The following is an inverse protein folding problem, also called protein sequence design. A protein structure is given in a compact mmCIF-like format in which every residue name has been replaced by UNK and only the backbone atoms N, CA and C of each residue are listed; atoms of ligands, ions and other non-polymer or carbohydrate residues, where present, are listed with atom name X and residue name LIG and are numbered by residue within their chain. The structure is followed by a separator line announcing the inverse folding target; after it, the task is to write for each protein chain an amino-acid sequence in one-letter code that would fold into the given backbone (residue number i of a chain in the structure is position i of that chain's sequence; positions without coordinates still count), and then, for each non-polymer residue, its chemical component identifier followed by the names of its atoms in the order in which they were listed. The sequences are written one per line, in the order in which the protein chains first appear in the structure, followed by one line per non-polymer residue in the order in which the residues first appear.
data_IF_018783300915
#
_entry.id   IF_018783300915
#
_cell.length_a   1.000
_cell.length_b   1.000
_cell.length_c   1.000
_cell.angle_alpha   90.00
_cell.angle_beta   90.00
_cell.angle_gamma   90.00
#
_symmetry.space_group_name_H-M   'P 1'
#
loop_
_entity.id
_entity.type
_entity.pdbx_description
1 polymer ?
#
# COMPACT_ATOMS: atom_id res chain seq x y z
N UNK A 1 -0.41 -22.60 -29.47
CA UNK A 1 -2.01 -21.87 -29.64
C UNK A 1 -1.54 -20.97 -28.42
N UNK A 2 -1.43 -19.73 -29.24
CA UNK A 2 -0.72 -18.22 -28.35
C UNK A 2 -2.22 -17.65 -27.44
N UNK A 3 -2.37 -17.78 -26.01
CA UNK A 3 -2.96 -17.01 -24.82
C UNK A 3 -2.77 -15.77 -25.34
N UNK A 4 -3.57 -15.04 -25.86
CA UNK A 4 -3.33 -13.30 -26.21
C UNK A 4 -3.62 -13.29 -24.05
N UNK A 5 -3.11 -12.47 -23.90
CA UNK A 5 -3.22 -10.91 -22.31
C UNK A 5 -4.32 -10.81 -22.92
N UNK A 6 -5.57 -10.82 -22.69
CA UNK A 6 -6.60 -10.06 -22.17
C UNK A 6 -6.89 -9.28 -20.91
N UNK A 7 -5.63 -8.37 -20.65
CA UNK A 7 -5.30 -7.75 -19.24
C UNK A 7 -4.92 -6.15 -19.38
N UNK A 8 -4.32 -5.98 -20.85
CA UNK A 8 -4.27 -4.94 -21.38
C UNK A 8 -4.96 -4.73 -21.94
N UNK A 9 -6.06 -3.17 -22.02
CA UNK A 9 -6.62 -2.37 -23.42
C UNK A 9 -5.38 -1.65 -23.51
N UNK A 10 -5.71 -1.38 -24.79
CA UNK A 10 -4.72 -0.77 -25.52
C UNK A 10 -3.96 0.27 -24.44
N UNK A 11 -2.71 0.49 -24.93
CA UNK A 11 -1.72 1.37 -24.09
C UNK A 11 -1.70 2.66 -24.02
N UNK A 12 -2.31 3.36 -24.91
CA UNK A 12 -2.83 4.50 -25.52
C UNK A 12 -4.41 5.26 -24.34
N UNK A 13 -4.91 4.20 -23.66
CA UNK A 13 -6.66 4.51 -23.11
C UNK A 13 -6.26 4.32 -22.17
N UNK A 14 -5.32 3.57 -21.43
CA UNK A 14 -4.98 3.47 -19.81
C UNK A 14 -5.40 5.19 -19.15
N UNK A 15 -4.72 6.00 -19.49
CA UNK A 15 -4.66 7.31 -18.65
C UNK A 15 -6.12 7.91 -18.58
N UNK A 16 -6.96 7.71 -19.77
CA UNK A 16 -8.27 8.25 -19.74
C UNK A 16 -9.15 7.80 -18.74
N UNK A 17 -8.73 6.20 -18.45
CA UNK A 17 -9.29 5.61 -17.09
C UNK A 17 -9.34 6.44 -16.18
N UNK A 18 -8.08 6.81 -15.88
CA UNK A 18 -7.42 6.91 -14.91
C UNK A 18 -8.02 8.42 -14.78
N UNK A 19 -7.52 9.30 -15.98
CA UNK A 19 -8.39 10.67 -16.07
C UNK A 19 -9.93 11.08 -15.50
N UNK A 20 -10.51 9.59 -15.70
CA UNK A 20 -12.07 10.07 -15.63
C UNK A 20 -12.06 9.64 -13.92
N UNK A 21 -11.50 9.02 -13.89
CA UNK A 21 -11.64 8.77 -11.95
C UNK A 21 -11.31 9.61 -11.05
N UNK A 22 -10.74 10.60 -11.62
CA UNK A 22 -9.97 11.89 -10.57
C UNK A 22 -11.09 12.84 -11.35
N UNK A 23 -11.23 12.77 -12.49
CA UNK A 23 -12.80 13.62 -12.62
C UNK A 23 -13.89 13.55 -12.07
N UNK A 24 -14.72 12.37 -12.17
CA UNK A 24 -15.73 11.86 -11.67
C UNK A 24 -15.92 12.18 -9.82
N UNK A 25 -14.33 11.80 -9.28
CA UNK A 25 -14.28 12.22 -8.04
C UNK A 25 -14.14 13.87 -7.58
N UNK A 26 -13.05 14.59 -8.40
CA UNK A 26 -13.32 16.48 -8.28
C UNK A 26 -14.58 16.61 -8.36
N UNK A 27 -15.36 16.30 -9.39
CA UNK A 27 -16.46 16.66 -9.83
C UNK A 27 -17.65 16.64 -8.37
N UNK A 28 -18.08 15.08 -7.69
CA UNK A 28 -18.45 14.57 -6.95
C UNK A 28 -18.42 15.17 -5.54
N UNK A 29 -17.30 15.62 -5.27
CA UNK A 29 -16.70 16.60 -3.98
C UNK A 29 -16.32 17.71 -3.83
N UNK A 30 -16.70 18.55 -5.31
CA UNK A 30 -16.78 20.00 -5.40
C UNK A 30 -15.07 20.74 -5.57
N UNK A 31 -14.46 19.71 -6.09
CA UNK A 31 -12.98 20.00 -5.76
C UNK A 31 -12.38 20.91 -7.29
N UNK A 32 -12.67 22.20 -7.24
CA UNK A 32 -12.67 23.42 -7.91
C UNK A 32 -11.35 23.25 -8.90
N UNK A 33 -10.05 23.48 -7.70
CA UNK A 33 -8.65 23.74 -8.28
C UNK A 33 -8.41 22.09 -8.63
N UNK A 34 -8.98 21.12 -7.86
CA UNK A 34 -8.43 19.35 -8.78
C UNK A 34 -9.21 19.55 -10.32
N UNK A 35 -9.82 19.88 -10.44
CA UNK A 35 -10.42 19.85 -12.17
C UNK A 35 -9.97 20.86 -13.11
N UNK A 36 -9.41 22.06 -12.56
CA UNK A 36 -8.46 22.93 -13.18
C UNK A 36 -7.08 22.34 -13.37
N UNK A 37 -6.58 21.82 -12.01
CA UNK A 37 -5.38 21.17 -12.67
C UNK A 37 -5.24 19.99 -13.12
N UNK A 38 -6.60 18.81 -13.47
CA UNK A 38 -6.22 18.13 -14.27
C UNK A 38 -6.28 18.39 -15.66
N UNK A 39 -6.94 19.21 -16.14
CA UNK A 39 -6.73 19.53 -17.35
C UNK A 39 -5.72 20.43 -17.79
N UNK A 40 -4.61 20.94 -16.76
CA UNK A 40 -3.60 22.08 -16.42
C UNK A 40 -2.44 20.60 -17.07
N UNK A 41 -2.42 19.77 -15.97
CA UNK A 41 -1.60 19.06 -16.54
C UNK A 41 -1.89 17.71 -17.67
N UNK A 42 -3.10 17.48 -18.10
CA UNK A 42 -3.11 17.08 -19.33
C UNK A 42 -2.51 18.00 -20.91
N UNK A 43 -3.06 18.96 -20.85
CA UNK A 43 -2.38 19.68 -21.69
C UNK A 43 -1.25 19.94 -21.48
N UNK A 44 -0.17 20.37 -20.56
CA UNK A 44 0.80 20.75 -20.21
C UNK A 44 1.94 19.44 -20.68
N UNK A 45 1.65 18.07 -20.27
CA UNK A 45 1.97 16.70 -20.43
C UNK A 45 1.85 16.16 -21.81
N UNK A 46 0.98 16.96 -22.77
CA UNK A 46 0.92 16.60 -23.84
C UNK A 46 2.05 16.55 -24.63
N UNK A 47 1.97 14.99 -25.46
CA UNK A 47 2.83 14.59 -26.14
C UNK A 47 4.38 14.29 -25.22
N UNK A 48 4.39 13.98 -24.13
CA UNK A 48 5.74 13.86 -23.28
C UNK A 48 5.13 11.89 -22.72
N UNK A 49 6.67 11.13 -22.87
CA UNK A 49 6.10 10.31 -22.76
C UNK A 49 7.06 9.61 -21.22
N UNK A 50 6.97 8.92 -20.52
CA UNK A 50 7.99 8.13 -19.44
C UNK A 50 8.99 7.26 -20.25
N UNK A 51 10.33 6.89 -19.45
CA UNK A 51 10.93 5.67 -19.90
C UNK A 51 10.11 4.15 -20.42
N UNK A 52 8.93 4.20 -19.64
CA UNK A 52 8.34 3.05 -19.79
C UNK A 52 7.34 2.97 -21.22
N UNK A 53 7.56 3.74 -21.52
CA UNK A 53 7.04 4.28 -23.18
C UNK A 53 4.98 5.00 -23.17
N UNK A 54 4.67 4.68 -21.98
CA UNK A 54 3.52 5.34 -21.49
C UNK A 54 3.30 7.06 -21.64
N UNK A 55 2.08 7.02 -21.52
CA UNK A 55 2.05 9.08 -21.77
C UNK A 55 2.41 9.46 -19.96
N UNK A 56 3.07 10.79 -20.41
CA UNK A 56 3.56 10.75 -18.38
C UNK A 56 2.45 11.09 -17.92
N UNK A 57 1.31 11.92 -18.44
CA UNK A 57 0.19 12.18 -17.44
C UNK A 57 -0.61 11.08 -16.92
N UNK A 58 -0.46 9.62 -17.12
CA UNK A 58 -0.17 8.90 -16.02
C UNK A 58 0.04 8.53 -14.56
N UNK A 59 1.57 9.60 -14.56
CA UNK A 59 2.40 9.63 -13.40
C UNK A 59 0.99 10.50 -12.01
N UNK A 60 0.74 11.82 -12.77
CA UNK A 60 0.66 12.44 -11.78
C UNK A 60 -0.87 12.21 -11.34
N UNK A 61 -1.57 11.72 -12.50
CA UNK A 61 -2.96 10.75 -12.59
C UNK A 61 -2.56 10.03 -10.82
N UNK A 62 -2.03 8.71 -11.22
CA UNK A 62 -1.59 7.78 -10.18
C UNK A 62 -1.44 7.94 -9.06
N UNK A 63 -0.59 8.95 -8.93
CA UNK A 63 -0.57 9.89 -7.46
C UNK A 63 -1.67 10.54 -6.41
N UNK A 64 -2.51 11.16 -7.38
CA UNK A 64 -3.50 12.10 -6.94
C UNK A 64 -4.49 10.85 -6.72
N UNK A 65 -4.95 9.60 -7.98
CA UNK A 65 -5.62 8.61 -7.38
C UNK A 65 -5.13 7.55 -6.08
N UNK A 66 -3.97 7.55 -5.61
CA UNK A 66 -3.38 6.87 -4.66
C UNK A 66 -3.69 8.11 -3.40
N UNK A 67 -3.61 9.41 -3.50
CA UNK A 67 -4.29 10.17 -2.37
C UNK A 67 -5.78 9.91 -1.97
N UNK A 68 -6.42 9.75 -3.21
CA UNK A 68 -8.08 9.85 -3.03
C UNK A 68 -8.19 8.44 -2.39
N UNK A 69 -7.46 7.59 -2.98
CA UNK A 69 -7.50 5.56 -2.25
C UNK A 69 -7.08 5.67 -0.94
N UNK A 70 -6.06 6.77 -0.41
CA UNK A 70 -6.15 6.84 0.93
C UNK A 70 -7.31 7.70 1.95
N UNK A 71 -8.16 8.72 0.87
CA UNK A 71 -9.30 9.05 1.64
C UNK A 71 -9.09 10.64 1.94
N UNK A 72 -7.76 10.96 0.89
CA UNK A 72 -7.51 12.35 0.70
C UNK A 72 -8.73 13.42 0.36
N UNK A 73 -9.55 14.48 0.73
CA UNK A 73 -10.55 15.48 -0.21
C UNK A 73 -10.10 16.70 -0.14
N UNK A 74 -8.74 17.20 0.33
CA UNK A 74 -8.50 18.38 0.21
C UNK A 74 -8.00 18.65 -1.32
N UNK A 75 -8.59 19.80 -1.59
CA UNK A 75 -8.46 20.20 -2.99
C UNK A 75 -7.01 20.90 -3.30
N UNK A 76 -6.41 21.31 -2.70
CA UNK A 76 -5.25 21.95 -2.76
C UNK A 76 -4.10 20.94 -2.95
N UNK A 77 -4.56 19.97 -1.87
CA UNK A 77 -3.24 18.96 -1.96
C UNK A 77 -3.22 18.30 -3.20
N UNK A 78 -5.02 17.69 -3.72
CA UNK A 78 -4.88 17.16 -4.99
C UNK A 78 -4.32 17.53 -6.14
N UNK A 79 -4.71 19.14 -6.29
CA UNK A 79 -4.53 19.87 -7.55
C UNK A 79 -3.21 19.98 -7.01
N UNK A 80 -2.05 20.37 -6.40
CA UNK A 80 -0.75 19.92 -6.36
C UNK A 80 -0.25 18.47 -6.50
N UNK A 81 -0.33 18.11 -5.95
CA UNK A 81 -0.23 16.17 -6.95
C UNK A 81 -0.63 16.19 -8.00
N UNK A 82 -1.54 16.95 -8.68
CA UNK A 82 -1.51 16.85 -10.32
C UNK A 82 -0.55 17.73 -11.27
N UNK A 83 -0.37 18.96 -10.33
CA UNK A 83 0.95 19.65 -11.26
C UNK A 83 1.93 19.13 -10.80
N UNK A 84 2.88 18.45 -9.57
CA UNK A 84 3.86 18.65 -9.20
C UNK A 84 4.97 18.57 -10.05
N UNK A 85 5.26 17.90 -11.04
CA UNK A 85 6.37 17.85 -11.84
C UNK A 85 6.48 18.86 -13.06
N UNK A 86 4.96 19.45 -12.87
CA UNK A 86 5.00 20.42 -14.40
C UNK A 86 6.00 21.51 -14.33
N UNK A 87 6.73 22.27 -13.23
CA UNK A 87 7.27 23.14 -13.39
C UNK A 87 9.04 22.61 -13.29
N UNK A 88 8.75 21.37 -13.09
CA UNK A 88 10.46 20.44 -13.56
C UNK A 88 10.41 19.82 -14.90
N UNK A 89 9.60 19.58 -15.39
CA UNK A 89 9.43 18.76 -16.69
C UNK A 89 8.61 19.40 -17.86
N UNK A 90 7.74 21.10 -17.59
CA UNK A 90 7.00 21.53 -18.54
C UNK A 90 7.74 22.84 -19.06
N UNK A 91 9.29 23.30 -19.41
CA UNK A 91 9.94 24.45 -18.88
C UNK A 91 9.72 25.07 -20.34
N UNK A 92 9.54 24.32 -21.12
CA UNK A 92 8.82 24.84 -22.72
C UNK A 92 7.65 25.54 -22.82
N UNK A 93 6.89 25.29 -21.44
CA UNK A 93 5.40 25.69 -21.66
C UNK A 93 5.34 26.38 -20.45
N UNK A 94 6.04 26.63 -19.27
CA UNK A 94 6.19 27.02 -18.15
C UNK A 94 7.14 28.01 -18.02
N UNK A 95 6.93 29.37 -17.01
CA UNK A 95 7.56 30.14 -16.02
C UNK A 95 8.41 29.27 -15.12
N UNK A 96 9.75 29.81 -14.99
CA UNK A 96 10.30 29.17 -13.97
C UNK A 96 10.03 29.41 -12.73
N UNK A 97 9.09 30.33 -12.66
CA UNK A 97 8.22 30.55 -11.17
C UNK A 97 7.00 30.27 -11.46
N UNK A 98 6.15 29.59 -12.19
CA UNK A 98 5.07 28.67 -12.59
C UNK A 98 3.92 29.95 -12.43
N UNK A 99 3.78 31.17 -12.59
CA UNK A 99 2.85 32.56 -12.27
C UNK A 99 2.06 32.35 -13.15
N UNK A 100 1.63 31.11 -13.82
CA UNK A 100 0.78 30.91 -15.03
C UNK A 100 -0.51 30.10 -14.26
N UNK A 101 0.07 29.57 -13.53
CA UNK A 101 -0.76 28.54 -12.26
C UNK A 101 -1.48 29.85 -11.62
N UNK A 102 -1.39 30.96 -11.18
CA UNK A 102 -2.78 31.98 -10.56
C UNK A 102 -3.09 33.13 -11.85
N UNK A 103 -2.20 33.19 -12.83
CA UNK A 103 -2.40 34.03 -14.02
C UNK A 103 -3.46 33.78 -14.83
N UNK A 104 -2.87 32.53 -15.18
CA UNK A 104 -3.76 31.92 -16.17
C UNK A 104 -5.06 31.36 -16.29
N UNK A 105 -4.61 30.09 -14.82
CA UNK A 105 -5.54 29.43 -14.44
C UNK A 105 -6.23 29.28 -13.33
N UNK A 106 -6.28 30.77 -12.34
CA UNK A 106 -6.70 31.09 -11.76
C UNK A 106 -6.82 29.78 -10.46
N UNK A 107 -5.38 29.60 -10.08
CA UNK A 107 -5.85 28.39 -9.09
C UNK A 107 -4.89 28.97 -7.63
N UNK A 108 -5.42 28.73 -6.45
CA UNK A 108 -5.32 28.73 -5.03
C UNK A 108 -3.73 28.89 -5.21
N UNK A 109 -3.43 29.99 -4.93
CA UNK A 109 -1.75 30.61 -4.75
C UNK A 109 -1.23 29.26 -3.98
N UNK A 110 -1.96 28.72 -2.71
CA UNK A 110 -1.13 27.63 -2.07
C UNK A 110 -0.80 26.67 -2.70
N UNK A 111 -1.32 26.11 -3.85
CA UNK A 111 -0.71 24.89 -5.25
C UNK A 111 0.41 25.05 -5.61
N UNK A 112 0.67 26.65 -5.72
CA UNK A 112 1.77 27.01 -6.29
C UNK A 112 3.03 26.86 -5.47
N UNK A 113 2.86 27.40 -4.34
CA UNK A 113 3.59 27.27 -3.14
C UNK A 113 4.04 25.82 -3.06
N UNK A 114 3.00 24.87 -3.02
CA UNK A 114 3.55 22.99 -2.47
C UNK A 114 4.27 22.77 -4.03
N UNK A 115 3.42 23.04 -5.12
CA UNK A 115 4.55 22.55 -6.13
C UNK A 115 5.68 23.07 -6.08
N UNK A 116 6.01 23.83 -5.97
CA UNK A 116 7.70 25.02 -6.19
C UNK A 116 8.22 24.16 -4.60
N UNK A 117 7.90 23.42 -3.19
CA UNK A 117 8.77 22.92 -2.66
C UNK A 117 9.08 21.63 -2.88
N UNK A 118 8.05 20.94 -4.58
CA UNK A 118 8.13 19.51 -4.54
C UNK A 118 8.97 19.79 -5.81
N UNK A 119 9.67 20.82 -6.00
CA UNK A 119 10.18 21.07 -7.66
C UNK A 119 12.10 20.81 -7.47
N UNK A 120 12.47 20.67 -7.66
CA UNK A 120 14.01 19.93 -7.88
C UNK A 120 14.66 21.30 -8.69
N UNK A 121 15.64 22.38 -8.18
CA UNK A 121 16.53 23.20 -8.76
C UNK A 121 17.60 22.99 -9.06
N UNK A 122 18.18 23.19 -10.25
CA UNK A 122 19.79 23.16 -10.64
C UNK A 122 20.81 23.36 -9.67
N UNK A 123 21.25 22.42 -8.93
CA UNK A 123 22.43 22.56 -8.08
C UNK A 123 21.72 22.12 -6.17
N UNK A 124 20.42 21.92 -6.37
CA UNK A 124 19.72 21.81 -5.00
C UNK A 124 20.43 20.73 -4.18
N UNK A 125 20.74 20.65 -2.71
CA UNK A 125 21.54 19.77 -1.58
C UNK A 125 19.87 18.75 -1.04
N UNK A 126 19.98 17.70 -1.49
CA UNK A 126 19.01 16.65 -0.96
C UNK A 126 18.47 17.19 0.35
N UNK A 127 19.41 17.04 0.85
CA UNK A 127 19.28 16.85 2.99
C UNK A 127 18.51 18.56 2.41
N UNK A 128 18.79 19.50 2.09
CA UNK A 128 18.05 20.76 2.55
C UNK A 128 16.55 20.54 1.76
N UNK A 129 16.32 19.69 0.92
CA UNK A 129 15.12 19.97 -0.08
C UNK A 129 14.17 19.02 0.71
N UNK A 130 14.92 17.90 1.37
CA UNK A 130 13.71 17.11 2.64
C UNK A 130 13.30 17.46 3.43
N UNK A 131 14.32 18.71 4.27
CA UNK A 131 14.14 19.46 4.96
C UNK A 131 12.86 20.81 5.12
N UNK A 132 12.95 21.11 3.70
CA UNK A 132 11.87 22.40 3.44
C UNK A 132 10.43 21.77 3.17
N UNK A 133 10.68 19.99 2.66
CA UNK A 133 9.31 19.13 2.39
C UNK A 133 8.65 18.97 3.66
N UNK A 134 9.22 18.15 4.91
CA UNK A 134 8.83 18.16 6.26
C UNK A 134 8.46 19.02 6.82
N UNK A 135 8.50 20.30 6.47
CA UNK A 135 7.56 21.00 7.01
C UNK A 135 5.89 21.25 7.05
N UNK A 136 5.72 21.19 5.40
CA UNK A 136 4.72 21.18 4.69
C UNK A 136 4.10 19.89 4.30
N UNK A 137 2.73 19.64 5.81
CA UNK A 137 2.29 18.30 5.67
C UNK A 137 1.59 18.37 4.37
N UNK A 138 1.75 18.67 3.24
CA UNK A 138 0.59 19.26 1.91
C UNK A 138 1.65 17.98 0.89
N UNK A 139 3.00 18.54 1.08
CA UNK A 139 3.76 18.19 0.17
C UNK A 139 4.83 17.06 0.67
N UNK A 140 4.67 16.87 1.81
CA UNK A 140 4.99 15.56 2.64
C UNK A 140 4.29 14.67 1.97
N UNK A 141 2.89 14.68 2.36
CA UNK A 141 2.30 13.51 1.60
C UNK A 141 2.74 13.38 0.15
N UNK A 142 2.08 14.17 -0.40
CA UNK A 142 2.13 14.16 -2.35
C UNK A 142 3.97 13.37 -2.34
N UNK A 143 4.70 13.89 -1.62
CA UNK A 143 6.18 13.50 -1.75
C UNK A 143 6.39 12.24 -1.64
N UNK A 144 5.71 11.17 -0.62
CA UNK A 144 5.94 10.04 0.12
C UNK A 144 4.73 9.39 -1.22
N UNK A 145 3.71 9.96 -1.68
CA UNK A 145 2.84 9.08 -2.55
C UNK A 145 3.64 9.13 -3.89
N UNK A 146 4.41 10.11 -4.32
CA UNK A 146 4.80 10.00 -5.79
C UNK A 146 6.37 9.15 -5.37
N UNK A 147 7.07 8.99 -4.46
CA UNK A 147 7.75 7.89 -3.85
C UNK A 147 7.33 6.58 -4.74
N UNK A 148 5.78 6.27 -3.33
CA UNK A 148 5.43 5.05 -4.01
C UNK A 148 4.93 4.76 -4.98
N UNK A 149 4.15 5.50 -6.04
CA UNK A 149 4.18 5.42 -7.53
C UNK A 149 6.00 5.10 -8.23
N UNK A 150 6.36 5.88 -8.11
CA UNK A 150 7.87 5.80 -8.90
C UNK A 150 8.50 3.78 -8.32
N UNK A 151 8.04 3.59 -6.92
CA UNK A 151 8.85 3.07 -6.91
C UNK A 151 7.75 1.24 -6.92
N UNK A 152 7.02 1.63 -7.12
CA UNK A 152 5.55 0.65 -8.00
C UNK A 152 6.26 0.31 -9.36
N UNK A 153 6.70 1.01 -9.95
CA UNK A 153 7.07 1.06 -11.69
C UNK A 153 8.08 0.99 -12.28
N UNK A 154 9.27 0.53 -10.70
CA UNK A 154 10.94 1.00 -11.65
C UNK A 154 11.50 -0.67 -11.99
N UNK A 155 10.95 -1.37 -11.45
CA UNK A 155 11.31 -2.74 -12.00
C UNK A 155 11.11 -2.58 -13.32
N UNK A 156 10.38 -1.92 -14.22
CA UNK A 156 10.49 -1.72 -15.67
C UNK A 156 10.62 -0.51 -16.52
N UNK A 157 11.01 0.17 -15.78
CA UNK A 157 12.05 1.56 -15.85
C UNK A 157 13.60 1.67 -15.89
N UNK A 158 14.32 1.04 -14.84
CA UNK A 158 15.23 0.90 -14.24
C UNK A 158 16.31 0.38 -14.40
N UNK A 159 17.73 0.06 -14.43
CA UNK A 159 18.24 -0.77 -14.42
C UNK A 159 18.83 -1.32 -13.06
N UNK A 160 20.05 -2.13 -12.36
CA UNK A 160 20.21 -2.76 -11.20
C UNK A 160 20.49 -1.55 -10.39
N UNK A 161 21.19 -0.39 -11.00
CA UNK A 161 22.48 0.44 -10.23
C UNK A 161 21.56 1.53 -9.53
N UNK A 162 20.44 2.11 -10.75
CA UNK A 162 19.21 2.74 -10.63
C UNK A 162 18.52 2.33 -9.56
N UNK A 163 17.97 1.38 -9.35
CA UNK A 163 17.29 0.50 -8.46
C UNK A 163 17.60 0.28 -7.40
N UNK A 164 19.31 0.25 -6.79
CA UNK A 164 19.56 -0.07 -5.16
C UNK A 164 19.91 1.63 -4.88
N UNK A 165 20.28 2.47 -6.03
CA UNK A 165 20.02 3.91 -5.34
C UNK A 165 18.78 4.85 -5.13
N UNK A 166 17.81 4.33 -5.96
CA UNK A 166 16.21 4.92 -5.66
C UNK A 166 16.04 3.52 -4.10
N UNK A 167 16.21 2.35 -3.56
CA UNK A 167 16.05 2.15 -2.55
C UNK A 167 16.75 3.01 -1.61
N UNK A 168 17.86 2.97 -1.46
CA UNK A 168 18.76 3.41 -0.68
C UNK A 168 18.29 5.05 -0.04
N UNK A 169 17.96 5.84 -1.35
CA UNK A 169 17.52 7.13 -0.79
C UNK A 169 16.18 6.99 -0.94
N UNK A 170 15.12 6.22 -0.52
CA UNK A 170 14.05 5.48 0.05
C UNK A 170 13.96 5.48 1.55
N UNK A 171 15.30 4.59 1.85
CA UNK A 171 15.45 4.20 3.11
C UNK A 171 15.70 5.88 3.96
N UNK A 172 17.28 6.10 3.40
CA UNK A 172 17.56 7.10 3.64
C UNK A 172 16.88 8.33 4.27
N UNK A 173 16.13 9.30 3.05
CA UNK A 173 14.93 9.85 3.31
C UNK A 173 13.79 9.82 3.60
N UNK A 174 12.97 9.35 2.97
CA UNK A 174 11.64 8.52 3.15
C UNK A 174 10.94 8.47 4.31
N UNK A 175 11.88 7.14 4.88
CA UNK A 175 11.59 6.76 5.63
C UNK A 175 11.52 7.52 7.50
N UNK A 176 12.54 8.75 7.23
CA UNK A 176 12.81 9.80 7.82
C UNK A 176 11.63 10.63 7.85
N UNK A 177 11.20 11.07 6.59
CA UNK A 177 9.73 11.99 6.23
C UNK A 177 8.98 10.84 6.89
N UNK A 178 8.43 9.59 7.13
CA UNK A 178 7.83 8.91 7.51
C UNK A 178 7.52 9.41 9.22
N UNK A 179 8.70 9.01 9.52
CA UNK A 179 9.11 9.56 11.23
C UNK A 179 8.31 10.96 11.75
N UNK A 180 9.21 11.74 11.00
CA UNK A 180 8.86 13.10 11.10
C UNK A 180 7.17 13.37 10.68
N UNK A 181 6.52 13.35 9.52
CA UNK A 181 5.40 13.46 9.60
C UNK A 181 4.39 12.77 10.36
N UNK A 182 4.76 11.49 11.00
CA UNK A 182 3.81 10.90 11.89
C UNK A 182 3.83 11.25 13.61
N UNK A 183 5.21 12.21 13.51
CA UNK A 183 5.40 12.51 15.17
C UNK A 183 4.48 14.13 14.74
N UNK A 184 4.79 14.91 14.02
CA UNK A 184 4.11 16.15 13.96
C UNK A 184 3.04 16.69 12.88
N UNK A 185 2.47 15.35 12.66
CA UNK A 185 1.07 15.63 11.53
C UNK A 185 0.41 14.45 12.17
N UNK A 186 -0.61 14.11 13.03
CA UNK A 186 -1.23 13.30 13.90
C UNK A 186 -2.41 12.90 12.58
N UNK A 187 -2.96 13.90 12.10
CA UNK A 187 -4.42 13.65 10.79
C UNK A 187 -3.43 12.97 9.98
N UNK A 188 -2.43 12.83 9.60
CA UNK A 188 -1.95 12.24 8.38
C UNK A 188 -1.54 10.86 9.16
N UNK A 189 -1.15 10.28 10.30
CA UNK A 189 -0.82 9.17 10.70
C UNK A 189 -0.77 8.30 10.24
N UNK A 190 -2.37 7.79 9.85
CA UNK A 190 -2.80 6.84 9.08
C UNK A 190 -2.08 6.48 7.48
N UNK A 191 -2.40 7.39 7.13
CA UNK A 191 -2.06 7.99 5.35
C UNK A 191 -0.25 7.16 5.23
N UNK A 192 0.38 7.92 6.14
CA UNK A 192 1.86 7.99 6.27
C UNK A 192 2.24 6.16 6.86
N UNK A 193 1.43 5.53 7.47
CA UNK A 193 1.39 4.55 8.18
C UNK A 193 1.47 3.45 7.30
N UNK A 194 0.17 3.40 5.48
CA UNK A 194 -0.61 2.78 4.68
C UNK A 194 0.93 3.12 3.68
N UNK A 195 1.75 4.03 3.54
CA UNK A 195 2.42 4.24 2.75
C UNK A 195 3.69 3.71 2.71
N UNK A 196 4.11 4.05 4.15
CA UNK A 196 5.53 3.23 4.73
C UNK A 196 5.04 1.98 4.20
N UNK A 197 4.24 0.99 4.98
CA UNK A 197 4.29 -0.51 5.02
C UNK A 197 4.48 -0.63 3.23
N UNK A 198 3.65 -0.01 2.37
CA UNK A 198 3.55 -0.34 0.77
C UNK A 198 5.14 -0.53 0.22
N UNK A 199 6.05 1.28 0.48
CA UNK A 199 7.26 1.47 0.89
C UNK A 199 8.45 0.51 1.15
N UNK A 200 8.11 -0.08 2.11
CA UNK A 200 9.32 -1.41 2.90
C UNK A 200 8.97 -2.22 2.17
N UNK A 201 7.45 -2.75 1.86
CA UNK A 201 7.55 -4.33 1.13
C UNK A 201 8.21 -3.93 -0.60
N UNK A 202 8.41 -2.97 -1.15
CA UNK A 202 8.91 -3.11 -2.38
C UNK A 202 10.31 -3.17 -1.94
N UNK A 203 10.84 -2.16 -0.69
CA UNK A 203 12.31 -1.84 -1.01
C UNK A 203 12.87 -3.53 -0.54
N UNK A 204 12.24 -4.17 0.89
CA UNK A 204 12.56 -5.60 1.14
C UNK A 204 12.57 -6.38 -0.02
N UNK A 205 11.64 -6.44 -1.07
CA UNK A 205 11.33 -7.36 -2.24
C UNK A 205 12.71 -6.87 -3.42
N UNK A 206 12.57 -5.83 -3.74
CA UNK A 206 14.18 -5.16 -4.43
C UNK A 206 14.94 -5.57 -3.79
N UNK A 207 15.03 -5.51 -2.55
CA UNK A 207 16.62 -5.83 -1.88
C UNK A 207 17.11 -7.57 -2.01
N UNK A 208 15.88 -7.90 -1.75
CA UNK A 208 16.70 -9.68 -1.79
C UNK A 208 16.47 -9.75 -3.05
N UNK A 209 15.59 -9.59 -4.41
CA UNK A 209 15.61 -9.84 -5.89
C UNK A 209 17.08 -9.82 -6.18
N UNK A 210 17.68 -8.35 -6.05
CA UNK A 210 19.21 -8.20 -6.51
C UNK A 210 20.46 -8.47 -5.60
N UNK A 211 19.93 -9.64 -4.68
CA UNK A 211 21.21 -9.90 -3.52
C UNK A 211 21.97 -8.69 -2.92
N UNK A 212 21.04 -7.82 -2.14
CA UNK A 212 21.70 -6.68 -2.02
C UNK A 212 21.52 -7.25 -0.41
N UNK A 213 23.05 -6.79 0.42
CA UNK A 213 23.00 -7.12 1.78
C UNK A 213 22.29 -6.29 2.17
N UNK A 214 21.19 -6.52 3.54
CA UNK A 214 20.31 -5.81 3.79
C UNK A 214 20.84 -4.26 4.66
N UNK A 215 20.36 -3.42 3.95
CA UNK A 215 20.82 -2.06 4.90
C UNK A 215 19.85 -1.95 5.91
N UNK A 216 18.49 -2.52 6.36
CA UNK A 216 17.78 -2.55 7.45
C UNK A 216 18.33 -3.18 8.25
N UNK A 217 19.08 -1.98 9.79
CA UNK A 217 19.18 -3.08 11.32
C UNK A 217 17.84 -4.02 11.07
N UNK A 218 18.49 -5.26 11.30
CA UNK A 218 17.74 -6.36 11.81
C UNK A 218 17.03 -5.81 13.39
N UNK A 219 15.63 -4.79 13.31
CA UNK A 219 15.56 -4.66 14.92
C UNK A 219 14.69 -5.72 15.84
N UNK A 220 15.59 -6.49 16.56
CA UNK A 220 14.78 -7.45 17.25
C UNK A 220 13.53 -7.39 18.44
N UNK A 221 13.36 -5.68 18.05
CA UNK A 221 12.19 -5.56 18.90
C UNK A 221 11.19 -4.88 18.40
N UNK A 222 11.14 -5.29 17.02
CA UNK A 222 10.13 -4.46 15.58
C UNK A 222 8.94 -4.92 15.96
N UNK A 223 8.40 -6.14 16.64
CA UNK A 223 6.89 -6.05 16.73
C UNK A 223 6.15 -5.69 18.12
N UNK A 224 7.40 -5.36 19.20
CA UNK A 224 6.54 -4.56 20.36
C UNK A 224 6.00 -3.59 19.89
N UNK A 225 6.95 -2.37 19.08
CA UNK A 225 5.95 -1.15 18.95
C UNK A 225 4.01 -1.39 18.54
N UNK A 226 4.43 -2.44 17.52
CA UNK A 226 3.19 -2.76 16.59
C UNK A 226 2.20 -3.38 17.53
N UNK A 227 2.34 -4.29 18.70
CA UNK A 227 2.10 -4.95 19.58
C UNK A 227 1.41 -3.77 20.62
N UNK A 228 2.07 -2.74 20.96
CA UNK A 228 1.80 -1.95 22.02
C UNK A 228 0.88 -1.03 21.14
N UNK A 229 1.10 -0.50 19.81
CA UNK A 229 -0.10 0.18 19.40
C UNK A 229 -1.34 -0.30 19.19
N UNK A 230 -1.00 -1.74 18.85
CA UNK A 230 -2.87 -2.65 18.70
C UNK A 230 -3.35 -2.58 19.88
N UNK A 231 -2.58 -2.71 21.06
CA UNK A 231 -2.86 -2.92 22.63
C UNK A 231 -3.60 -1.36 23.29
N UNK A 232 -2.89 -0.60 22.43
CA UNK A 232 -3.44 0.83 23.21
C UNK A 232 -4.84 1.43 22.22
N UNK A 233 -4.80 0.98 21.10
CA UNK A 233 -5.70 0.80 19.96
C UNK A 233 -7.15 0.30 20.55
N UNK A 234 -6.94 -0.80 20.89
CA UNK A 234 -7.57 -1.41 21.62
C UNK A 234 -8.16 -1.31 22.92
N UNK A 235 -7.24 -0.45 23.84
CA UNK A 235 -8.02 -0.29 25.01
C UNK A 235 -8.44 1.09 24.92
N UNK A 236 -8.37 1.91 23.97
CA UNK A 236 -9.06 3.36 23.74
C UNK A 236 -10.62 3.56 23.14
N UNK A 237 -10.03 2.09 22.35
CA UNK A 237 -11.74 1.54 21.98
C UNK A 237 -12.56 0.21 22.36
N UNK A 238 -12.21 -0.16 23.23
CA UNK A 238 -12.70 -1.07 24.08
C UNK A 238 -13.36 -2.01 24.06
N UNK A 239 -11.94 -2.61 23.12
CA UNK A 239 -12.17 -4.14 22.35
C UNK A 239 -11.34 -5.60 22.90
N UNK A 240 -12.40 -5.97 24.07
CA UNK A 240 -12.04 -6.55 24.83
C UNK A 240 -11.43 -8.21 23.94
N UNK A 241 -11.82 -8.94 23.34
CA UNK A 241 -11.81 -9.81 22.34
C UNK A 241 -10.26 -9.78 21.60
N UNK A 242 -10.12 -8.27 20.80
CA UNK A 242 -8.89 -7.97 20.55
C UNK A 242 -7.65 -7.98 21.80
N UNK A 243 -8.07 -7.71 22.88
CA UNK A 243 -6.66 -7.92 23.98
C UNK A 243 -6.75 -9.21 24.17
N UNK A 244 -7.31 -9.95 24.47
CA UNK A 244 -7.72 -11.76 24.79
C UNK A 244 -6.64 -11.96 23.62
N UNK A 245 -7.40 -12.01 22.24
CA UNK A 245 -6.33 -12.53 20.89
C UNK A 245 -4.90 -11.95 20.69
N UNK A 246 -4.51 -10.59 21.72
CA UNK A 246 -3.30 -10.09 21.82
C UNK A 246 -2.32 -11.23 22.66
N UNK A 247 -2.91 -11.52 23.80
CA UNK A 247 -2.33 -12.36 24.79
C UNK A 247 -1.76 -13.90 24.15
N UNK A 248 -3.55 -14.23 23.70
CA UNK A 248 -3.06 -15.56 22.85
C UNK A 248 -2.15 -15.75 22.42
N UNK A 249 -1.66 -14.98 21.04
CA UNK A 249 -0.34 -15.15 20.06
C UNK A 249 0.98 -14.75 20.51
N UNK A 250 0.67 -14.26 22.02
CA UNK A 250 1.80 -14.08 22.60
C UNK A 250 2.29 -15.70 22.83
N UNK A 251 1.65 -16.52 23.57
CA UNK A 251 1.72 -17.81 24.13
C UNK A 251 2.18 -18.88 22.72
N UNK A 252 0.70 -18.39 21.92
CA UNK A 252 0.88 -19.53 20.63
C UNK A 252 2.28 -19.64 19.72
N UNK A 253 2.94 -18.30 19.67
CA UNK A 253 3.79 -17.79 18.71
C UNK A 253 5.07 -17.75 19.31
N UNK A 254 5.23 -18.00 20.77
CA UNK A 254 6.38 -17.83 21.55
C UNK A 254 7.43 -18.03 20.93
N UNK A 255 8.20 -19.25 20.45
CA UNK A 255 9.51 -19.52 19.72
C UNK A 255 8.69 -19.91 17.90
N UNK A 256 8.03 -19.48 17.33
CA UNK A 256 7.50 -19.59 16.28
C UNK A 256 8.73 -18.21 15.68
N UNK A 257 9.34 -19.29 14.51
CA UNK A 257 9.85 -18.25 13.31
C UNK A 257 9.59 -18.45 12.11
N UNK A 258 9.07 -17.42 10.93
CA UNK A 258 9.01 -17.10 9.83
C UNK A 258 9.85 -17.89 8.76
N UNK A 259 9.89 -18.31 7.87
CA UNK A 259 10.97 -18.32 6.89
C UNK A 259 11.70 -17.17 6.37
N UNK A 260 11.43 -15.97 6.69
CA UNK A 260 12.47 -15.29 6.90
C UNK A 260 13.24 -14.98 7.95
N UNK A 261 13.20 -15.83 8.94
CA UNK A 261 13.76 -15.80 10.11
C UNK A 261 13.11 -14.71 11.43
N UNK A 262 12.00 -14.06 11.19
CA UNK A 262 11.10 -12.86 11.90
C UNK A 262 10.83 -14.22 12.68
N UNK A 263 10.77 -13.37 13.82
CA UNK A 263 9.16 -13.84 14.86
C UNK A 263 8.17 -14.10 14.37
N UNK A 264 7.39 -15.19 14.29
CA UNK A 264 6.39 -15.43 13.59
C UNK A 264 4.78 -14.89 13.91
N UNK A 265 5.08 -13.71 15.50
CA UNK A 265 3.86 -13.13 16.08
C UNK A 265 3.88 -11.37 15.12
N UNK A 266 4.54 -11.20 14.13
CA UNK A 266 5.05 -10.11 13.66
C UNK A 266 4.16 -10.19 12.70
N UNK A 267 3.70 -11.18 12.04
CA UNK A 267 2.72 -11.78 10.74
C UNK A 267 1.06 -11.57 11.07
N UNK A 268 0.31 -11.85 12.06
CA UNK A 268 -0.57 -11.46 12.78
C UNK A 268 -0.81 -9.75 12.85
N UNK A 269 0.12 -9.96 13.61
CA UNK A 269 0.61 -8.20 14.44
C UNK A 269 0.37 -7.23 13.09
N UNK A 270 0.85 -7.43 12.03
CA UNK A 270 1.03 -6.56 10.75
C UNK A 270 -0.51 -6.74 10.05
N UNK A 271 -0.92 -8.04 9.78
CA UNK A 271 -2.44 -8.27 9.30
C UNK A 271 -3.02 -7.06 9.99
N UNK A 272 -3.23 -7.16 11.62
CA UNK A 272 -4.10 -6.54 11.97
C UNK A 272 -4.07 -5.28 12.28
N UNK A 273 -2.88 -4.53 12.25
CA UNK A 273 -2.28 -3.28 12.46
C UNK A 273 -2.59 -2.43 10.95
N UNK A 274 -2.76 -3.41 9.58
CA UNK A 274 -2.69 -3.08 8.55
C UNK A 274 -4.21 -2.65 8.12
N UNK A 275 -5.56 -3.73 8.71
CA UNK A 275 -6.88 -3.18 8.99
C UNK A 275 -6.99 -1.92 9.56
N UNK A 276 -6.13 -1.76 10.90
CA UNK A 276 -6.59 -0.53 11.86
C UNK A 276 -6.06 0.92 10.56
N UNK A 277 -5.16 0.67 10.52
CA UNK A 277 -4.57 1.99 9.45
C UNK A 277 -5.56 2.19 8.02
N UNK A 278 -6.16 1.20 7.69
CA UNK A 278 -7.71 1.14 6.61
C UNK A 278 -8.44 1.77 6.95
N UNK A 279 -8.85 1.66 8.21
CA UNK A 279 -10.10 2.16 8.67
C UNK A 279 -10.67 1.13 8.81
N UNK A 280 -10.38 -0.28 8.68
CA UNK A 280 -11.84 -1.66 9.19
C UNK A 280 -10.86 -2.14 10.22
N UNK A 281 -11.72 -1.77 11.21
CA UNK A 281 -11.28 -2.33 13.15
C UNK A 281 -12.82 -1.98 13.71
N UNK A 282 -13.42 -3.27 13.97
CA UNK A 282 -14.14 -3.29 15.03
C UNK A 282 -13.16 -4.56 16.14
N UNK A 283 -13.63 -4.76 17.26
CA UNK A 283 -13.34 -5.98 18.01
C UNK A 283 -13.56 -7.40 17.57
N UNK A 284 -14.29 -7.79 16.18
CA UNK A 284 -14.23 -8.82 16.11
C UNK A 284 -12.94 -9.16 15.09
N UNK A 285 -13.16 -7.98 13.63
CA UNK A 285 -12.24 -7.94 13.19
C UNK A 285 -10.83 -8.27 13.61
N UNK A 286 -10.58 -7.24 14.35
CA UNK A 286 -8.99 -7.64 15.27
C UNK A 286 -8.71 -8.35 15.38
N UNK A 287 -9.79 -8.68 16.23
CA UNK A 287 -9.51 -10.33 17.37
C UNK A 287 -9.05 -11.49 16.42
N UNK A 288 -9.99 -11.57 15.22
CA UNK A 288 -10.04 -12.79 13.76
C UNK A 288 -8.50 -12.40 13.36
N UNK A 289 -8.22 -11.22 13.06
CA UNK A 289 -7.16 -11.40 12.28
C UNK A 289 -5.66 -11.36 12.87
N UNK A 290 -6.07 -11.27 14.34
CA UNK A 290 -4.82 -12.21 15.30
C UNK A 290 -4.67 -13.12 15.26
N UNK A 291 -5.96 -13.98 15.33
CA UNK A 291 -5.88 -15.73 15.78
C UNK A 291 -6.28 -16.26 14.50
N UNK A 292 -5.95 -15.67 13.29
CA UNK A 292 -6.72 -16.11 12.12
C UNK A 292 -5.88 -17.41 11.43
N UNK A 293 -4.57 -17.55 11.45
CA UNK A 293 -4.35 -18.60 12.17
C UNK A 293 -4.27 -19.83 12.96
N UNK A 294 -5.17 -19.95 14.11
CA UNK A 294 -5.19 -20.67 15.02
C UNK A 294 -5.39 -21.91 14.52
N UNK A 295 -6.02 -21.66 13.90
CA UNK A 295 -6.45 -23.75 13.48
C UNK A 295 -5.47 -24.59 12.64
N UNK A 296 -3.86 -23.55 12.46
CA UNK A 296 -3.44 -24.25 11.31
C UNK A 296 -3.07 -25.78 11.66
N UNK A 297 -2.72 -26.43 11.01
CA UNK A 297 -2.43 -28.30 11.05
C UNK A 297 -0.55 -28.27 11.94
N UNK A 298 0.07 -26.94 11.90
CA UNK A 298 1.19 -27.38 12.85
C UNK A 298 1.37 -26.65 14.20
N UNK A 299 -0.01 -26.27 14.77
CA UNK A 299 -0.51 -25.58 16.22
C UNK A 299 -0.48 -26.74 16.65
N UNK A 300 -0.44 -26.84 17.91
CA UNK A 300 -0.76 -27.76 19.43
C UNK A 300 -2.38 -27.64 19.29
N UNK A 301 -3.18 -28.85 19.26
CA UNK A 301 -4.40 -28.58 19.25
C UNK A 301 -5.06 -28.80 20.87
N UNK A 302 -3.86 -29.77 21.83
CA UNK A 302 -4.75 -28.99 23.25
C UNK A 302 -4.13 -27.64 23.88
N UNK A 303 -2.97 -26.89 23.55
CA UNK A 303 -2.64 -25.94 23.52
C UNK A 303 -3.37 -24.92 22.68
N UNK A 304 -3.97 -25.01 21.64
CA UNK A 304 -5.62 -24.30 20.86
C UNK A 304 -6.59 -24.53 22.37
N UNK A 305 -6.90 -26.02 22.45
CA UNK A 305 -8.21 -25.94 23.40
C UNK A 305 -8.06 -25.45 24.87
N UNK A 306 -7.12 -25.25 25.26
CA UNK A 306 -6.33 -24.41 26.53
C UNK A 306 -6.57 -22.83 26.25
N UNK A 307 -6.15 -22.46 25.29
CA UNK A 307 -6.78 -20.99 25.00
C UNK A 307 -7.70 -20.31 24.83
N UNK A 308 -8.18 -21.34 24.04
CA UNK A 308 -9.66 -20.62 24.02
C UNK A 308 -10.49 -21.14 25.57
N UNK A 309 -10.33 -21.89 26.07
CA UNK A 309 -11.11 -22.36 27.34
C UNK A 309 -10.97 -21.19 28.55
N UNK A 310 -9.85 -20.46 28.40
CA UNK A 310 -8.81 -19.78 29.00
C UNK A 310 -9.24 -18.40 28.79
N UNK A 311 -9.28 -17.81 27.70
CA UNK A 311 -8.93 -16.44 27.07
C UNK A 311 -11.33 -16.29 26.89
N UNK A 312 -11.84 -16.80 26.74
CA UNK A 312 -13.48 -16.92 26.30
C UNK A 312 -13.48 -16.32 25.22
N UNK A 313 -13.44 -16.30 24.09
CA UNK A 313 -13.07 -15.51 22.65
C UNK A 313 -14.63 -15.65 22.32
N UNK A 314 -15.06 -14.99 22.31
CA UNK A 314 -16.34 -14.84 21.13
C UNK A 314 -16.58 -15.73 20.33
N UNK A 315 -17.87 -16.73 20.35
CA UNK A 315 -17.59 -18.32 19.51
C UNK A 315 -18.21 -17.50 18.23
N UNK A 316 -18.40 -16.37 17.66
CA UNK A 316 -18.75 -15.50 16.52
C UNK A 316 -17.29 -15.35 15.72
N UNK A 317 -16.18 -14.84 16.44
CA UNK A 317 -14.87 -14.49 16.28
C UNK A 317 -14.21 -16.01 15.61
N UNK A 318 -14.53 -17.17 16.47
CA UNK A 318 -14.08 -18.41 15.84
C UNK A 318 -14.38 -19.13 15.10
N UNK A 319 -15.88 -18.79 14.46
CA UNK A 319 -16.33 -19.16 13.17
C UNK A 319 -15.60 -18.37 12.15
N UNK A 320 -15.62 -16.97 12.01
CA UNK A 320 -14.11 -16.35 11.18
C UNK A 320 -13.31 -16.86 10.94
N UNK A 321 -12.44 -17.22 12.05
CA UNK A 321 -11.22 -17.78 12.02
C UNK A 321 -11.20 -19.20 11.43
N UNK A 322 -12.71 -19.77 11.47
CA UNK A 322 -12.67 -21.56 11.31
C UNK A 322 -13.10 -21.16 9.24
N UNK A 323 -13.85 -20.04 9.12
CA UNK A 323 -13.49 -19.44 7.25
C UNK A 323 -12.25 -19.69 6.87
N UNK A 324 -11.16 -19.10 7.67
CA UNK A 324 -9.46 -18.48 7.31
C UNK A 324 -8.87 -19.54 7.23
N UNK A 325 -9.23 -20.79 7.67
CA UNK A 325 -8.38 -22.06 7.30
C UNK A 325 -8.96 -22.96 6.63
N UNK A 326 -8.16 -22.85 5.30
CA UNK A 326 -8.47 -23.99 4.67
C UNK A 326 -8.28 -25.45 4.67
N UNK A 327 -9.16 -26.13 5.18
CA UNK A 327 -8.93 -27.57 5.18
C UNK A 327 -8.04 -28.09 4.00
N UNK A 328 -7.55 -29.72 4.38
CA UNK A 328 -6.78 -30.13 3.12
C UNK A 328 -7.13 -30.68 2.34
N UNK A 329 -9.13 -30.98 2.39
CA UNK A 329 -9.23 -31.66 1.23
C UNK A 329 -10.37 -30.66 0.66
N UNK A 330 -10.20 -29.26 0.67
CA UNK A 330 -11.10 -28.67 0.05
C UNK A 330 -10.33 -27.55 -1.18
N UNK A 331 -10.92 -27.43 -1.89
CA UNK A 331 -10.68 -26.88 -3.50
C UNK A 331 -10.37 -25.34 -3.12
N UNK A 332 -8.95 -24.56 -3.53
CA UNK A 332 -8.87 -23.79 -3.65
C UNK A 332 -10.27 -22.50 -4.14
N UNK A 333 -11.06 -22.97 -5.27
CA UNK A 333 -12.54 -22.76 -6.03
C UNK A 333 -13.69 -22.64 -4.68
N UNK A 334 -13.97 -23.57 -4.03
CA UNK A 334 -14.49 -24.15 -2.54
C UNK A 334 -14.24 -22.61 -1.57
N UNK A 335 -13.35 -22.81 -1.28
CA UNK A 335 -12.57 -22.07 -0.05
C UNK A 335 -13.05 -20.34 -0.30
N UNK A 336 -12.54 -20.10 -1.47
CA UNK A 336 -13.18 -18.92 -1.99
C UNK A 336 -14.34 -18.36 -2.04
N UNK A 337 -15.09 -19.40 -2.40
CA UNK A 337 -16.39 -19.21 -2.34
C UNK A 337 -17.23 -19.36 -0.88
N UNK A 338 -16.54 -19.92 -0.15
CA UNK A 338 -17.17 -20.35 1.16
C UNK A 338 -16.84 -18.87 2.20
N UNK A 339 -15.41 -17.87 1.82
CA UNK A 339 -15.27 -16.92 2.09
C UNK A 339 -15.98 -16.07 2.24
N UNK A 340 -16.62 -15.95 1.03
CA UNK A 340 -17.46 -14.79 0.69
C UNK A 340 -18.89 -14.78 1.16
N UNK A 341 -19.18 -15.50 2.05
CA UNK A 341 -20.34 -15.76 2.77
C UNK A 341 -20.14 -14.47 4.30
N UNK A 342 -19.05 -14.49 4.62
CA UNK A 342 -18.36 -13.47 5.76
C UNK A 342 -17.61 -12.31 5.27
N UNK A 343 -18.14 -10.92 5.57
CA UNK A 343 -17.50 -9.35 4.83
C UNK A 343 -16.59 -9.81 5.93
N UNK A 344 -16.13 -10.34 7.12
CA UNK A 344 -15.09 -10.42 7.55
C UNK A 344 -14.21 -10.90 7.21
N UNK A 345 -14.23 -12.29 7.13
CA UNK A 345 -13.30 -13.05 6.28
C UNK A 345 -12.66 -12.58 4.71
N UNK A 346 -13.64 -12.00 4.06
CA UNK A 346 -12.87 -11.47 3.12
C UNK A 346 -11.92 -10.42 3.24
N UNK A 347 -12.11 -9.29 4.64
CA UNK A 347 -11.27 -8.82 4.40
C UNK A 347 -9.77 -8.94 5.13
N UNK A 348 -10.08 -9.69 6.02
CA UNK A 348 -8.77 -10.27 7.00
C UNK A 348 -7.99 -11.36 5.44
N UNK A 349 -8.49 -11.72 4.39
CA UNK A 349 -7.97 -12.72 3.40
C UNK A 349 -7.38 -12.13 2.65
N UNK A 350 -7.91 -10.43 2.27
CA UNK A 350 -7.29 -9.96 1.86
C UNK A 350 -6.19 -8.81 2.45
N UNK A 351 -6.42 -8.60 3.56
CA UNK A 351 -5.27 -8.14 4.10
C UNK A 351 -4.26 -8.93 4.70
N UNK A 352 -4.43 -10.51 5.31
CA UNK A 352 -3.33 -11.77 5.02
C UNK A 352 -2.22 -11.89 3.72
N UNK A 353 -3.43 -11.85 2.64
CA UNK A 353 -2.25 -11.53 0.77
C UNK A 353 -1.42 -10.34 1.00
N UNK A 354 -2.23 -9.77 1.27
CA UNK A 354 -0.83 -8.03 1.29
C UNK A 354 0.09 -8.20 2.50
N UNK A 355 -0.20 -8.55 3.65
CA UNK A 355 1.05 -8.95 4.42
C UNK A 355 1.90 -10.24 4.11
N UNK A 356 1.30 -11.76 3.08
CA UNK A 356 2.49 -12.33 2.61
C UNK A 356 2.95 -11.92 1.87
N UNK A 357 2.99 -11.18 0.51
CA UNK A 357 3.13 -10.88 -0.31
C UNK A 357 4.68 -10.10 0.07
N UNK A 358 4.58 -9.61 1.37
CA UNK A 358 6.00 -8.75 1.40
C UNK A 358 6.99 -9.38 2.22
N UNK A 359 6.74 -10.93 1.87
CA UNK A 359 7.68 -12.18 2.33
C UNK A 359 8.12 -12.99 1.49
N UNK A 360 7.20 -12.44 0.05
CA UNK A 360 7.07 -13.47 -0.88
C UNK A 360 8.72 -13.65 -1.52
N UNK A 361 9.53 -13.04 -1.36
CA UNK A 361 11.13 -12.94 -1.69
C UNK A 361 11.99 -13.89 -1.10
N UNK A 362 11.25 -14.37 -0.02
CA UNK A 362 11.92 -15.54 0.64
C UNK A 362 11.30 -17.59 0.62
N UNK A 363 10.38 -17.06 -0.39
CA UNK A 363 10.00 -18.15 -0.84
C UNK A 363 10.85 -18.89 -1.90
N UNK A 364 10.58 -20.26 -2.05
CA UNK A 364 11.49 -21.17 -3.32
C UNK A 364 10.21 -20.57 -4.70
N UNK A 365 10.96 -21.18 -5.75
CA UNK A 365 9.87 -20.46 -7.30
C UNK A 365 9.08 -20.91 -7.26
N UNK A 366 9.02 -22.26 -7.60
CA UNK A 366 7.65 -22.74 -7.11
C UNK A 366 6.47 -23.03 -6.13
N UNK A 367 6.94 -21.97 -4.98
CA UNK A 367 5.72 -21.72 -3.79
C UNK A 367 5.57 -19.72 -4.33
N UNK A 368 6.28 -19.13 -4.93
CA UNK A 368 6.32 -18.19 -5.98
C UNK A 368 5.51 -17.74 -7.33
N UNK A 369 5.14 -18.95 -7.70
CA UNK A 369 4.16 -19.61 -8.70
C UNK A 369 2.85 -19.46 -8.22
N UNK A 370 2.83 -20.61 -7.25
CA UNK A 370 1.61 -21.02 -6.91
C UNK A 370 0.90 -19.88 -6.29
N UNK A 371 2.02 -18.92 -5.65
CA UNK A 371 1.27 -17.51 -4.95
C UNK A 371 0.93 -16.77 -5.67
N UNK A 372 1.44 -16.68 -7.37
CA UNK A 372 1.00 -16.11 -8.18
C UNK A 372 -0.40 -16.68 -8.81
N UNK A 373 -0.45 -17.61 -9.11
CA UNK A 373 -1.31 -18.58 -10.09
C UNK A 373 -3.02 -18.32 -9.07
N UNK A 374 -2.60 -18.56 -7.47
CA UNK A 374 -3.88 -18.32 -6.80
C UNK A 374 -4.06 -16.52 -6.99
N UNK A 375 -3.32 -15.93 -6.93
CA UNK A 375 -3.46 -14.07 -6.72
C UNK A 375 -4.22 -14.17 -7.93
N UNK A 376 -4.15 -14.50 -9.11
CA UNK A 376 -4.67 -14.27 -10.74
C UNK A 376 -6.13 -14.94 -10.61
N UNK A 377 -6.34 -16.36 -10.10
CA UNK A 377 -7.12 -16.74 -10.19
C UNK A 377 -8.43 -17.00 -8.99
N UNK A 378 -8.07 -16.35 -7.43
CA UNK A 378 -8.87 -16.47 -7.00
C UNK A 378 -8.98 -14.56 -5.80
N UNK A 379 -7.55 -14.50 -5.90
CA UNK A 379 -7.36 -13.12 -5.09
C UNK A 379 -8.19 -11.89 -6.10
N UNK A 380 -7.69 -12.05 -7.49
CA UNK A 380 -7.96 -10.73 -8.41
C UNK A 380 -9.76 -10.71 -8.21
N UNK A 381 -10.61 -12.26 -8.41
CA UNK A 381 -12.02 -11.92 -8.30
C UNK A 381 -12.46 -11.75 -7.27
N UNK A 382 -11.37 -12.08 -6.10
CA UNK A 382 -11.86 -11.74 -4.82
C UNK A 382 -12.39 -10.22 -4.05
N UNK A 383 -11.00 -9.42 -4.84
CA UNK A 383 -11.26 -8.03 -4.80
C UNK A 383 -12.27 -7.71 -5.60
N UNK A 384 -12.81 -7.83 -6.83
CA UNK A 384 -13.97 -7.51 -7.67
C UNK A 384 -15.19 -7.71 -6.95
N UNK A 385 -15.19 -8.48 -6.21
CA UNK A 385 -16.29 -9.37 -5.36
C UNK A 385 -16.47 -8.72 -4.30
N UNK A 386 -15.20 -7.85 -3.73
CA UNK A 386 -15.50 -7.27 -2.19
C UNK A 386 -15.66 -5.39 -2.63
N UNK A 387 -15.40 -5.39 -3.84
CA UNK A 387 -16.02 -3.83 -4.37
C UNK A 387 -17.35 -3.85 -4.70
N UNK A 388 -17.73 -4.64 -5.38
CA UNK A 388 -19.36 -4.91 -5.32
C UNK A 388 -19.87 -4.84 -4.72
N UNK A 389 -19.65 -5.66 -3.51
CA UNK A 389 -20.16 -5.89 -2.45
C UNK A 389 -20.28 -5.24 -0.98
N UNK A 390 -19.01 -4.33 -0.98
CA UNK A 390 -18.79 -3.21 0.20
C UNK A 390 -18.57 -2.14 -0.42
N UNK A 391 -18.87 -1.33 -1.15
CA UNK A 391 -19.46 -0.22 -1.81
C UNK A 391 -17.96 0.86 -0.93
N UNK A 392 -18.65 0.92 0.20
CA UNK A 392 -18.46 1.97 1.48
C UNK A 392 -16.75 1.46 1.53
N UNK A 393 -15.92 0.22 1.41
CA UNK A 393 -14.94 -0.09 1.69
C UNK A 393 -14.28 0.04 0.24
N UNK A 394 -14.42 0.65 -0.70
CA UNK A 394 -13.84 0.56 -1.79
C UNK A 394 -11.80 0.82 -1.89
N UNK A 395 -12.04 2.02 -1.39
CA UNK A 395 -11.42 3.11 -1.45
C UNK A 395 -10.20 1.78 -0.44
N UNK A 396 -10.34 1.64 0.63
CA UNK A 396 -9.79 0.68 1.42
C UNK A 396 -9.02 -0.72 0.57
N UNK A 397 -9.92 -1.41 -0.36
CA UNK A 397 -10.08 -2.60 -0.78
C UNK A 397 -8.70 -2.31 -1.87
N UNK A 398 -9.04 -0.41 -2.62
CA UNK A 398 -8.34 -0.57 -3.58
C UNK A 398 -6.79 -0.52 -3.45
N UNK A 399 -6.71 0.24 -1.98
CA UNK A 399 -5.25 0.02 -1.07
C UNK A 399 -4.54 -0.98 -0.73
N UNK A 400 -5.14 -2.28 -0.97
CA UNK A 400 -4.84 -3.87 -0.70
C UNK A 400 -4.51 -4.33 -2.03
N UNK A 401 -5.32 -3.97 -2.77
CA UNK A 401 -5.13 -4.76 -4.73
C UNK A 401 -4.09 -3.93 -5.30
N UNK A 402 -4.10 -2.36 -4.97
CA UNK A 402 -2.89 -2.13 -5.68
C UNK A 402 -1.25 -2.20 -4.90
N UNK A 403 -1.51 -2.78 -3.25
CA UNK A 403 -0.24 -3.08 -3.02
C UNK A 403 0.33 -4.61 -2.90
N UNK A 404 -0.56 -5.45 -3.19
CA UNK A 404 -0.62 -6.96 -3.84
C UNK A 404 -0.06 -7.35 -5.07
N UNK A 405 -0.97 -5.93 -6.22
CA UNK A 405 -0.31 -6.25 -7.50
C UNK A 405 0.80 -5.63 -7.96
N UNK A 406 1.29 -4.44 -7.43
CA UNK A 406 2.81 -4.33 -7.38
C UNK A 406 3.88 -5.03 -7.03
N UNK A 407 3.69 -5.96 -5.60
CA UNK A 407 4.98 -7.09 -5.09
C UNK A 407 4.67 -7.98 -6.49
N UNK A 408 3.57 -8.14 -7.00
CA UNK A 408 3.36 -9.38 -7.69
C UNK A 408 4.07 -9.11 -9.09
N UNK A 409 3.60 -8.48 -9.53
CA UNK A 409 4.18 -7.72 -10.96
C UNK A 409 5.94 -7.66 -10.52
N UNK A 410 6.68 -7.00 -9.74
CA UNK A 410 7.93 -7.40 -8.90
C UNK A 410 8.43 -8.61 -9.15
N UNK A 411 7.99 -9.11 -8.73
CA UNK A 411 8.37 -11.00 -8.73
C UNK A 411 8.16 -11.75 -10.13
N UNK A 412 7.24 -11.26 -10.99
CA UNK A 412 7.08 -11.35 -12.24
C UNK A 412 8.23 -10.93 -13.00
N UNK A 413 8.50 -9.58 -13.11
CA UNK A 413 9.87 -9.33 -13.67
C UNK A 413 11.31 -10.03 -13.44
N UNK A 414 11.05 -10.63 -12.71
CA UNK A 414 12.60 -11.39 -11.64
C UNK A 414 12.31 -12.74 -12.43
N UNK A 415 10.95 -13.08 -12.81
CA UNK A 415 11.44 -14.49 -14.07
C UNK A 415 11.67 -14.43 -15.46
N UNK A 416 11.48 -12.85 -15.92
CA UNK A 416 11.65 -12.85 -17.00
C UNK A 416 13.01 -12.36 -17.28
N UNK A 417 13.71 -11.86 -16.22
CA UNK A 417 15.81 -11.27 -16.21
C UNK A 417 16.30 -12.53 -15.74
N UNK A 418 15.70 -13.88 -15.60
CA UNK A 418 16.93 -14.74 -15.01
C UNK A 418 16.22 -16.02 -16.02
N UNK A 419 15.90 -15.93 -16.70
CA UNK A 419 15.59 -16.69 -18.88
C UNK A 419 15.94 -15.96 -19.53
#
# INVERSE_FOLDING_TARGET
MKRENTLISTRDDSWKVCYKKVEDFAKANNLINTQIALKMATELHSGQTRKSGEPYIIHPLQVTIYLITLGVKDDIMLAAAMLHDTVEDCKDKLSRNGEEFTLTYNLNPDILRIVLLLTKTKGYVEKNYYEKIKKDPRALLIKLSDRANNCSTMVRAFNKDKMIKYVDETITYYYDLCKYGKAHFPEFSNHITIIKYKLTSICETIEALLSIDKILPIEEHKYLRTLLFIKGFAIGKEMPNTLKALSMIQILYKDKKRRSGDPYIIHPLKVCSYLISLKICSDKICAAALIHELFKDDNDPLLIRELLKTYSIDPKIIDIVKLLCKPKNMSLNEYYLNLRTCKEAVLIRLSNRANTCTTLHSYEEKEKEEYISEYDNHIIPLFSYAKTQYPELSNQIDNMDYHITVICQIVRANFIWCH
#
